data_IF_380697155168
#
_entry.id   IF_380697155168
#
_cell.length_a   1.000
_cell.length_b   1.000
_cell.length_c   1.000
_cell.angle_alpha   90.00
_cell.angle_beta   90.00
_cell.angle_gamma   90.00
#
_symmetry.space_group_name_H-M   'P 1'
#
loop_
_entity.id
_entity.type
_entity.pdbx_description
1 polymer ?
#
# COMPACT_ATOMS: atom_id res chain seq x y z
N UNK A 1 9.43 -22.50 11.75
CA UNK A 1 9.41 -22.55 9.96
C UNK A 1 7.71 -21.85 9.88
N UNK A 2 7.78 -20.78 8.83
CA UNK A 2 6.32 -20.68 9.01
C UNK A 2 5.38 -21.61 8.19
N UNK A 3 4.55 -22.44 8.44
CA UNK A 3 3.43 -23.50 7.83
C UNK A 3 2.43 -23.08 7.41
N UNK A 4 2.32 -22.32 6.60
CA UNK A 4 0.89 -21.45 6.41
C UNK A 4 1.58 -21.90 4.43
N UNK A 5 0.26 -22.58 3.74
CA UNK A 5 0.49 -22.29 2.16
C UNK A 5 0.31 -21.53 1.71
N UNK A 6 0.91 -21.32 0.34
CA UNK A 6 0.75 -19.58 -0.42
C UNK A 6 -0.48 -19.03 -0.31
N UNK A 7 -1.82 -19.35 -0.45
CA UNK A 7 -3.24 -19.27 -0.80
C UNK A 7 -3.41 -17.99 0.98
N UNK A 8 -2.83 -18.83 1.90
CA UNK A 8 -3.40 -18.26 3.10
C UNK A 8 -2.76 -16.97 3.12
N UNK A 9 -1.50 -16.31 2.34
CA UNK A 9 -1.46 -14.75 1.75
C UNK A 9 -1.74 -14.19 0.58
N UNK A 10 -2.77 -14.87 0.04
CA UNK A 10 -3.60 -13.90 -1.51
C UNK A 10 -3.65 -13.01 -0.61
N UNK A 11 -4.01 -11.87 -1.20
CA UNK A 11 -4.84 -10.74 -1.02
C UNK A 11 -3.15 -9.63 0.05
N UNK A 12 -2.61 -10.14 -0.08
CA UNK A 12 -1.51 -9.40 1.00
C UNK A 12 -1.16 -7.99 -0.42
N UNK A 13 -1.07 -8.19 -1.73
CA UNK A 13 -1.01 -7.09 -2.59
C UNK A 13 -2.31 -7.26 -3.12
N UNK A 14 -2.33 -5.80 -3.41
CA UNK A 14 -4.03 -5.99 -4.10
C UNK A 14 -3.69 -6.06 -5.40
N UNK A 15 -4.64 -7.40 -5.83
CA UNK A 15 -4.14 -7.93 -7.64
C UNK A 15 -3.27 -8.27 -7.93
N UNK A 16 -2.46 -8.50 -7.13
CA UNK A 16 -1.06 -9.33 -7.37
C UNK A 16 -0.54 -10.45 -6.55
N UNK A 17 -1.43 -11.30 -6.34
CA UNK A 17 -1.27 -12.85 -5.70
C UNK A 17 0.33 -13.40 -6.47
N UNK A 18 0.65 -12.84 -7.67
CA UNK A 18 1.61 -13.27 -8.60
C UNK A 18 2.76 -13.90 -7.67
N UNK A 19 3.13 -12.03 -7.03
CA UNK A 19 4.48 -12.27 -5.86
C UNK A 19 4.56 -13.36 -5.34
N UNK A 20 3.53 -13.71 -4.24
CA UNK A 20 3.33 -14.63 -3.46
C UNK A 20 3.37 -15.91 -3.87
N UNK A 21 2.88 -16.29 -5.43
CA UNK A 21 2.97 -17.43 -5.99
C UNK A 21 3.89 -17.43 -6.58
N UNK A 22 5.35 -16.81 -7.31
CA UNK A 22 6.68 -16.46 -7.72
C UNK A 22 7.28 -16.93 -6.81
N UNK A 23 7.07 -16.29 -5.18
CA UNK A 23 8.13 -16.65 -4.44
C UNK A 23 8.31 -17.52 -3.43
N UNK A 24 6.96 -18.59 -3.75
CA UNK A 24 6.62 -19.93 -3.21
C UNK A 24 7.41 -21.27 -4.22
N UNK A 25 7.18 -20.26 -5.56
CA UNK A 25 8.18 -21.46 -6.64
C UNK A 25 9.41 -21.73 -6.22
N UNK A 26 10.36 -20.35 -6.06
CA UNK A 26 11.69 -20.23 -5.68
C UNK A 26 12.25 -20.85 -3.73
N UNK A 27 11.25 -20.85 -3.23
CA UNK A 27 11.18 -20.66 -1.52
C UNK A 27 10.13 -21.32 -1.31
N UNK A 28 10.28 -22.56 -0.80
CA UNK A 28 8.91 -23.38 -0.12
C UNK A 28 8.38 -23.16 1.06
N UNK A 29 9.26 -23.12 1.21
CA UNK A 29 9.84 -23.10 3.08
C UNK A 29 10.51 -22.16 3.98
N UNK A 30 10.07 -20.88 4.60
CA UNK A 30 10.45 -20.04 5.69
C UNK A 30 10.66 -20.62 7.09
N UNK A 31 11.98 -20.02 7.45
CA UNK A 31 11.87 -20.03 9.05
C UNK A 31 11.32 -18.91 9.72
N UNK A 32 10.91 -17.90 9.08
CA UNK A 32 10.50 -16.87 9.98
C UNK A 32 9.53 -15.91 8.82
N UNK A 33 8.63 -14.88 9.71
CA UNK A 33 8.35 -13.88 8.56
C UNK A 33 9.15 -13.30 7.89
N UNK A 34 10.26 -12.22 8.51
CA UNK A 34 10.97 -11.75 8.15
C UNK A 34 12.14 -12.02 6.80
N UNK A 35 12.33 -13.13 6.96
CA UNK A 35 12.43 -14.45 5.84
C UNK A 35 11.47 -14.08 4.72
N UNK A 36 10.47 -14.53 4.70
CA UNK A 36 9.38 -14.67 3.65
C UNK A 36 9.34 -13.07 2.90
N UNK A 37 8.82 -11.69 3.88
CA UNK A 37 8.99 -10.52 3.37
C UNK A 37 10.38 -10.19 2.68
N UNK A 38 11.44 -11.04 2.83
CA UNK A 38 12.70 -10.40 2.26
C UNK A 38 12.71 -11.06 0.63
N UNK A 39 11.91 -12.62 0.87
CA UNK A 39 11.65 -12.82 -0.36
C UNK A 39 10.72 -12.39 -1.54
N UNK A 40 9.55 -12.07 -0.37
CA UNK A 40 8.76 -11.17 -1.41
C UNK A 40 9.71 -9.74 -1.56
N UNK A 41 9.91 -9.59 -1.00
CA UNK A 41 10.81 -8.13 -1.84
C UNK A 41 11.66 -8.33 -2.96
N UNK A 42 12.41 -9.21 -2.77
CA UNK A 42 13.37 -10.51 -3.87
C UNK A 42 12.40 -10.37 -5.47
N UNK A 43 11.28 -11.35 -5.05
CA UNK A 43 11.09 -11.43 -6.40
C UNK A 43 10.14 -10.11 -7.05
N UNK A 44 9.80 -8.83 -6.18
CA UNK A 44 9.45 -7.87 -6.93
C UNK A 44 10.26 -7.22 -7.82
N UNK A 45 11.68 -6.71 -7.19
CA UNK A 45 13.00 -6.39 -7.31
C UNK A 45 13.29 -7.38 -8.81
N UNK A 46 13.56 -8.55 -8.71
CA UNK A 46 13.80 -9.39 -9.64
C UNK A 46 12.69 -9.11 -11.01
N UNK A 47 11.72 -8.90 -10.81
CA UNK A 47 10.88 -8.24 -11.84
C UNK A 47 10.93 -7.25 -12.93
N UNK A 48 9.90 -7.56 -13.69
CA UNK A 48 10.01 -6.42 -15.17
C UNK A 48 9.68 -5.20 -14.62
N UNK A 49 10.17 -3.83 -14.95
CA UNK A 49 9.24 -2.85 -14.72
C UNK A 49 8.36 -2.55 -15.16
N UNK A 50 7.80 -3.00 -16.14
CA UNK A 50 6.20 -3.38 -16.23
C UNK A 50 5.54 -3.80 -15.64
N UNK A 51 6.09 -5.39 -14.74
CA UNK A 51 5.07 -6.24 -13.76
C UNK A 51 5.18 -5.66 -12.04
N UNK A 52 6.10 -4.15 -12.41
CA UNK A 52 6.49 -3.42 -11.12
C UNK A 52 5.49 -1.91 -11.58
N UNK A 53 4.94 -1.43 -12.50
CA UNK A 53 4.24 -0.29 -12.71
C UNK A 53 2.65 -1.19 -12.69
N UNK A 54 2.70 -2.11 -12.66
CA UNK A 54 1.40 -2.88 -13.07
C UNK A 54 1.04 -2.99 -11.36
N UNK A 55 1.69 -3.55 -10.67
CA UNK A 55 1.69 -3.42 -9.09
C UNK A 55 0.78 -2.26 -8.66
N UNK A 56 1.85 -1.25 -9.05
CA UNK A 56 0.99 0.05 -8.53
C UNK A 56 -0.19 0.06 -9.03
N UNK A 57 -0.20 0.06 -10.37
CA UNK A 57 -1.58 0.57 -10.80
C UNK A 57 -2.47 0.03 -10.19
N UNK A 58 -2.68 -1.41 -9.75
CA UNK A 58 -3.17 -2.33 -9.02
C UNK A 58 -3.93 -1.76 -7.79
N UNK A 59 -2.96 -0.57 -7.00
CA UNK A 59 -3.79 -0.30 -6.09
C UNK A 59 -4.90 0.84 -6.25
N UNK A 60 -5.72 0.94 -4.93
CA UNK A 60 -6.96 2.01 -5.37
C UNK A 60 -6.16 3.40 -4.91
N UNK A 61 -6.53 4.47 -5.51
CA UNK A 61 -6.20 5.56 -5.16
C UNK A 61 -6.50 5.98 -3.72
N UNK A 62 -6.12 6.59 -3.12
CA UNK A 62 -5.98 7.39 -1.49
C UNK A 62 -7.30 7.97 -1.70
N UNK A 63 -7.25 9.27 -2.22
CA UNK A 63 -8.51 10.26 -2.67
C UNK A 63 -10.24 9.44 -2.19
N UNK A 64 -10.28 8.15 -3.05
CA UNK A 64 -11.18 7.17 -3.09
C UNK A 64 -11.80 6.67 -1.15
N UNK A 65 -11.03 6.80 -0.50
CA UNK A 65 -10.62 6.20 0.99
C UNK A 65 -11.11 7.63 1.92
N UNK A 66 -10.62 8.81 1.63
CA UNK A 66 -11.05 10.19 2.10
C UNK A 66 -12.00 11.09 1.35
N UNK A 67 -13.07 11.12 2.79
CA UNK A 67 -14.46 11.38 2.00
C UNK A 67 -14.39 13.00 3.52
N UNK A 68 -15.46 13.68 3.03
CA UNK A 68 -15.75 15.55 3.28
C UNK A 68 -16.14 14.68 4.56
N UNK A 69 -17.05 15.72 5.55
CA UNK A 69 -17.44 15.62 6.67
C UNK A 69 -19.40 15.34 6.58
N UNK A 70 -19.35 15.21 5.42
CA UNK A 70 -21.18 14.62 5.40
C UNK A 70 -21.09 13.05 5.36
N UNK A 71 -20.18 12.49 5.19
CA UNK A 71 -20.58 11.14 5.60
C UNK A 71 -20.99 10.51 6.65
N UNK A 72 -22.26 9.30 6.63
CA UNK A 72 -22.89 9.15 8.02
C UNK A 72 -21.87 8.43 8.64
N UNK A 73 -22.83 8.07 9.81
CA UNK A 73 -21.77 8.01 11.04
C UNK A 73 -21.11 6.38 11.09
N UNK A 74 -21.80 5.55 10.00
CA UNK A 74 -21.31 3.99 9.78
C UNK A 74 -20.16 3.94 9.00
N UNK A 75 -19.73 5.08 7.99
CA UNK A 75 -18.73 5.49 7.33
C UNK A 75 -17.16 5.87 8.00
N UNK A 76 -17.97 6.90 9.12
CA UNK A 76 -17.40 7.16 9.49
C UNK A 76 -16.27 6.38 10.62
N UNK A 77 -17.35 5.46 11.13
CA UNK A 77 -16.82 4.91 11.86
C UNK A 77 -15.30 3.39 11.15
N UNK A 78 -15.86 3.19 9.94
CA UNK A 78 -15.11 2.44 8.71
C UNK A 78 -13.38 3.14 8.91
N UNK A 79 -13.85 4.04 8.68
CA UNK A 79 -12.29 4.92 7.93
C UNK A 79 -11.24 5.57 9.69
N UNK A 80 -12.16 5.26 10.41
CA UNK A 80 -11.46 6.00 11.55
C UNK A 80 -10.01 5.04 12.15
N UNK A 81 -9.52 3.77 11.56
CA UNK A 81 -8.65 3.40 11.74
C UNK A 81 -7.49 4.32 11.21
N UNK A 82 -7.42 4.86 9.81
CA UNK A 82 -6.52 5.67 9.77
C UNK A 82 -6.59 6.70 10.07
N UNK A 83 -7.37 7.65 10.62
CA UNK A 83 -6.99 9.25 11.13
C UNK A 83 -7.43 10.17 9.95
N UNK A 84 -8.51 9.55 8.88
CA UNK A 84 -8.77 10.15 7.78
C UNK A 84 -10.10 11.20 7.76
N UNK A 85 -10.60 10.79 8.76
CA UNK A 85 -12.36 11.38 9.10
C UNK A 85 -12.42 12.67 9.39
N UNK A 86 -11.07 13.70 9.78
CA UNK A 86 -11.36 14.77 10.51
C UNK A 86 -10.24 15.47 9.42
N UNK A 87 -10.53 15.47 8.31
CA UNK A 87 -10.04 16.12 7.08
C UNK A 87 -11.05 17.08 7.11
N UNK A 88 -10.23 19.03 6.83
CA UNK A 88 -11.01 19.95 6.46
C UNK A 88 -11.16 20.44 4.84
N UNK A 89 -11.95 20.65 4.81
CA UNK A 89 -12.28 21.19 3.11
C UNK A 89 -11.13 21.30 2.27
N UNK A 90 -10.33 22.57 3.18
CA UNK A 90 -9.13 22.85 2.86
C UNK A 90 -8.02 21.94 2.44
N UNK A 91 -7.59 20.44 3.59
CA UNK A 91 -6.86 19.64 3.18
C UNK A 91 -7.24 18.91 1.97
N UNK A 92 -8.88 18.74 2.15
CA UNK A 92 -9.02 17.55 1.46
C UNK A 92 -9.07 18.26 -0.20
N UNK A 93 -9.28 19.26 -0.87
CA UNK A 93 -8.79 20.11 -2.00
C UNK A 93 -7.84 20.10 -2.48
N UNK A 94 -6.84 20.32 -1.50
CA UNK A 94 -5.37 20.05 -1.38
C UNK A 94 -5.22 18.63 -1.71
N UNK A 95 -5.45 17.60 -0.96
CA UNK A 95 -5.17 16.37 -1.38
C UNK A 95 -5.69 15.57 -2.87
N UNK A 96 -6.71 16.34 -2.90
CA UNK A 96 -7.28 16.27 -4.94
C UNK A 96 -6.58 16.82 -5.71
N UNK A 97 -6.07 18.18 -5.67
CA UNK A 97 -5.24 18.58 -6.75
C UNK A 97 -3.80 17.63 -6.45
N UNK A 98 -3.44 17.42 -5.60
CA UNK A 98 -2.08 16.69 -5.38
C UNK A 98 -1.69 15.23 -6.02
N UNK A 99 -3.26 14.47 -6.02
CA UNK A 99 -3.65 13.76 -6.42
C UNK A 99 -3.50 13.32 -7.61
N UNK A 100 -4.14 14.47 -8.29
CA UNK A 100 -4.59 14.66 -10.06
C UNK A 100 -3.01 15.29 -10.61
N UNK A 101 -2.14 15.72 -9.78
CA UNK A 101 -0.98 16.08 -10.20
C UNK A 101 0.18 15.37 -10.59
N UNK A 102 -0.22 14.36 -9.30
CA UNK A 102 0.57 13.23 -8.92
C UNK A 102 0.53 12.17 -9.99
N UNK A 103 -0.44 11.67 -10.65
CA UNK A 103 -1.03 10.53 -11.44
C UNK A 103 -0.84 11.39 -12.98
N UNK A 104 -0.78 12.42 -12.91
CA UNK A 104 -0.41 12.97 -14.21
C UNK A 104 1.30 13.10 -14.49
N UNK A 105 1.94 13.46 -13.43
CA UNK A 105 3.32 13.05 -13.46
C UNK A 105 3.72 11.63 -13.42
N UNK A 106 3.48 10.45 -12.62
CA UNK A 106 4.25 9.56 -12.47
C UNK A 106 3.19 8.34 -13.07
N UNK A 107 1.95 8.58 -13.23
CA UNK A 107 1.12 7.57 -14.23
C UNK A 107 0.84 6.15 -13.45
N UNK A 108 0.90 6.79 -12.25
CA UNK A 108 0.80 5.25 -11.17
C UNK A 108 -0.29 6.28 -10.00
N UNK A 109 -1.25 5.45 -9.07
CA UNK A 109 -1.67 6.09 -8.14
C UNK A 109 -0.29 6.50 -6.84
N UNK A 110 -1.05 7.37 -6.56
CA UNK A 110 0.05 8.14 -4.65
C UNK A 110 -0.20 6.42 -3.71
N UNK A 111 0.98 6.13 -4.07
CA UNK A 111 1.31 4.75 -2.38
C UNK A 111 1.39 5.30 -1.21
N UNK A 112 0.63 4.78 0.03
CA UNK A 112 1.15 5.41 1.23
C UNK A 112 0.69 3.91 2.09
N UNK A 113 0.86 4.01 3.14
CA UNK A 113 0.97 3.16 4.35
C UNK A 113 0.51 4.00 5.18
N UNK A 114 -0.95 4.31 5.66
CA UNK A 114 -1.84 5.07 5.76
C UNK A 114 -1.58 5.00 7.71
N UNK A 115 -1.28 3.52 7.81
CA UNK A 115 -1.42 3.22 9.69
C UNK A 115 -0.90 3.99 10.58
N UNK A 116 -1.41 4.60 11.41
CA UNK A 116 -0.75 5.35 12.18
C UNK A 116 -0.40 7.24 11.55
N UNK A 117 -1.08 7.22 10.69
CA UNK A 117 -0.89 8.77 10.30
C UNK A 117 -1.92 9.00 10.32
N UNK A 118 -2.26 10.65 10.19
CA UNK A 118 -3.35 11.86 10.17
C UNK A 118 -3.19 12.61 8.90
N UNK A 119 -4.15 13.28 8.01
CA UNK A 119 -4.31 13.48 7.06
C UNK A 119 -3.14 14.56 6.64
N UNK A 120 -2.97 15.33 8.08
CA UNK A 120 -1.66 16.04 7.95
C UNK A 120 0.05 16.05 7.67
N UNK A 121 0.20 14.47 8.04
CA UNK A 121 1.12 13.82 7.98
C UNK A 121 1.22 13.15 6.28
N UNK A 122 0.18 12.54 5.52
CA UNK A 122 -0.13 12.32 4.86
C UNK A 122 0.25 13.14 3.39
N UNK A 123 -0.62 14.69 3.48
CA UNK A 123 -0.48 15.53 2.81
C UNK A 123 1.56 16.15 2.32
N UNK A 124 1.78 16.11 3.77
CA UNK A 124 3.48 16.44 3.94
C UNK A 124 4.12 15.54 2.96
N UNK A 125 3.78 14.40 2.86
CA UNK A 125 4.58 13.46 2.46
C UNK A 125 4.04 13.38 0.88
N UNK A 126 2.73 13.61 0.47
CA UNK A 126 2.10 13.94 -0.38
C UNK A 126 3.38 15.28 -1.39
N UNK A 127 3.91 16.30 -0.36
CA UNK A 127 3.91 17.34 -1.05
C UNK A 127 5.89 16.95 -1.30
N UNK A 128 6.51 16.43 -0.35
CA UNK A 128 7.38 16.14 -0.61
C UNK A 128 7.80 14.77 -1.99
N UNK A 129 6.92 14.11 -1.90
CA UNK A 129 6.92 12.59 -2.79
C UNK A 129 6.84 13.81 -4.08
N UNK A 130 5.79 14.49 -4.70
CA UNK A 130 5.80 14.79 -5.83
C UNK A 130 6.61 15.60 -6.43
N UNK A 131 7.75 15.90 -5.65
CA UNK A 131 8.58 16.92 -5.77
C UNK A 131 10.16 15.58 -6.30
N UNK A 132 10.03 14.50 -6.56
CA UNK A 132 10.33 13.42 -6.82
C UNK A 132 10.69 13.39 -7.90
N UNK A 133 12.07 12.62 -8.98
CA UNK A 133 12.09 12.17 -9.95
C UNK A 133 11.78 10.87 -10.45
N UNK A 134 10.76 10.26 -11.49
CA UNK A 134 10.23 9.08 -11.62
C UNK A 134 11.19 8.01 -10.91
N UNK A 135 12.18 7.82 -11.30
CA UNK A 135 12.85 6.27 -10.50
C UNK A 135 12.89 6.43 -8.78
N UNK A 136 13.17 7.27 -8.45
CA UNK A 136 13.09 7.62 -6.91
C UNK A 136 11.94 7.61 -6.60
N UNK A 137 10.43 7.84 -7.33
CA UNK A 137 9.49 7.83 -6.78
C UNK A 137 8.59 6.17 -6.72
N UNK A 138 8.81 5.65 -8.10
CA UNK A 138 8.98 4.40 -8.56
C UNK A 138 9.67 3.50 -7.29
N UNK A 139 10.70 3.59 -6.74
CA UNK A 139 11.18 2.97 -5.56
C UNK A 139 10.36 3.19 -4.37
N UNK A 140 10.50 3.96 -4.21
CA UNK A 140 9.40 4.83 -3.10
C UNK A 140 8.14 4.06 -2.98
N UNK A 141 7.15 4.42 -3.98
CA UNK A 141 5.82 3.62 -4.24
C UNK A 141 6.25 1.93 -3.79
N UNK A 142 7.19 1.33 -4.38
CA UNK A 142 7.05 -0.55 -4.38
C UNK A 142 7.39 -0.08 -2.96
N UNK A 143 8.49 0.26 -2.12
CA UNK A 143 8.65 0.51 -0.88
C UNK A 143 7.36 0.53 0.54
N UNK A 144 6.71 1.24 -0.27
CA UNK A 144 5.19 1.62 0.23
C UNK A 144 4.16 0.42 0.05
N UNK A 145 3.91 -0.40 -1.10
CA UNK A 145 3.40 -1.25 -1.36
C UNK A 145 3.97 -2.80 -0.60
N UNK A 146 4.89 -2.87 -0.40
CA UNK A 146 5.90 -3.68 0.99
C UNK A 146 5.55 -3.41 2.21
N UNK A 147 5.44 -2.27 2.90
CA UNK A 147 4.80 -1.92 4.33
C UNK A 147 3.24 -2.32 4.21
N UNK A 148 2.67 -2.02 3.55
CA UNK A 148 1.19 -2.45 3.26
C UNK A 148 0.93 -4.23 3.25
N UNK A 149 1.60 -4.74 2.52
CA UNK A 149 1.71 -6.12 2.56
C UNK A 149 2.41 -6.88 4.09
N UNK A 150 3.35 -6.17 4.39
CA UNK A 150 3.89 -6.35 5.51
C UNK A 150 2.26 -6.37 7.04
N UNK A 151 1.84 -4.47 6.61
CA UNK A 151 0.74 -5.01 7.78
C UNK A 151 -0.25 -5.76 7.62
N UNK A 152 -0.51 -6.07 6.59
CA UNK A 152 -1.71 -7.11 5.95
C UNK A 152 -0.90 -8.76 6.17
N UNK A 153 0.18 -9.24 5.77
CA UNK A 153 0.43 -10.42 6.66
C UNK A 153 0.18 -10.61 8.46
N UNK A 154 0.95 -9.27 8.98
CA UNK A 154 0.61 -9.38 10.64
C UNK A 154 -1.06 -9.44 11.21
N UNK A 155 -1.92 -8.92 10.21
CA UNK A 155 -3.00 -9.21 10.57
C UNK A 155 -3.91 -10.43 10.56
N UNK A 156 -3.27 -11.23 8.98
CA UNK A 156 -3.66 -12.35 8.77
C UNK A 156 -3.19 -13.75 9.44
N UNK A 157 -1.81 -13.45 10.27
CA UNK A 157 -1.90 -14.33 11.04
C UNK A 157 -2.28 -13.75 12.25
N UNK A 158 -2.74 -12.53 12.80
CA UNK A 158 -3.22 -12.38 14.15
C UNK A 158 -4.71 -12.59 14.21
N UNK A 159 -5.09 -13.14 13.00
CA UNK A 159 -6.77 -13.88 13.08
C UNK A 159 -6.96 -14.86 13.31
N UNK A 160 -5.56 -15.68 13.10
CA UNK A 160 -5.71 -17.02 13.27
C UNK A 160 -5.61 -17.39 14.80
N UNK A 161 -4.65 -16.87 15.21
CA UNK A 161 -4.36 -17.08 16.52
C UNK A 161 -5.13 -16.63 17.82
N UNK A 162 -6.50 -16.61 17.45
CA UNK A 162 -7.68 -15.92 18.09
C UNK A 162 -8.90 -17.13 18.20
#
# INVERSE_FOLDING_TARGET
>A
MLGYKKEFFFGIYEKSDWIVSETYKRCKEFQNIDEFKDELVSTVNNSTTEKKILLLKSHPQLTGKISIKNLTKESFNEQNSAGLQNCSQEEFEELHSLNASYNEKFKFPFIIAVTGLNVTKILEQFRIRISNNYQKELEEAIFQVHKIAEIRIHQKINLMEK
#
